data_IF_779915126972
#
_entry.id   IF_779915126972
#
_cell.length_a   1.000
_cell.length_b   1.000
_cell.length_c   1.000
_cell.angle_alpha   90.00
_cell.angle_beta   90.00
_cell.angle_gamma   90.00
#
_symmetry.space_group_name_H-M   'P 1'
#
loop_
_entity.id
_entity.type
_entity.pdbx_description
1 polymer ?
#
# COMPACT_ATOMS: atom_id res chain seq x y z
N UNK A 1 -14.24 -2.31 -19.91
CA UNK A 1 -14.14 -1.52 -18.99
C UNK A 1 -14.10 -1.68 -18.03
N UNK A 2 -13.04 -1.44 -17.04
CA UNK A 2 -13.27 -1.55 -15.57
C UNK A 2 -14.15 -1.24 -15.01
N UNK A 3 -15.08 -1.74 -14.06
CA UNK A 3 -16.00 -1.16 -12.72
C UNK A 3 -15.31 -0.75 -11.84
N UNK A 4 -16.60 0.64 -10.95
CA UNK A 4 -15.95 1.15 -10.23
C UNK A 4 -15.31 0.47 -8.94
N UNK A 5 -16.13 -0.39 -8.95
CA UNK A 5 -15.68 -1.57 -7.49
C UNK A 5 -14.27 -1.90 -7.90
N UNK A 6 -13.89 -2.18 -9.06
CA UNK A 6 -12.40 -2.69 -9.60
C UNK A 6 -11.48 -1.92 -10.06
N UNK A 7 -11.59 -0.80 -10.10
CA UNK A 7 -10.78 0.54 -9.85
C UNK A 7 -10.42 0.92 -8.07
N UNK A 8 -11.61 0.61 -7.52
CA UNK A 8 -11.23 0.65 -5.83
C UNK A 8 -10.94 -0.01 -5.40
N UNK A 9 -10.53 -1.61 -5.87
CA UNK A 9 -9.68 -2.57 -5.43
C UNK A 9 -8.28 -2.61 -5.49
N UNK A 10 -8.10 -1.85 -6.84
CA UNK A 10 -6.85 -1.29 -7.54
C UNK A 10 -6.27 -0.55 -6.66
N UNK A 11 -7.04 0.56 -6.46
CA UNK A 11 -6.69 1.59 -5.59
C UNK A 11 -6.22 1.27 -3.78
N UNK A 12 -6.78 0.14 -3.32
CA UNK A 12 -6.79 0.26 -2.02
C UNK A 12 -5.52 -1.10 -2.14
N UNK A 13 -5.37 -2.23 -3.42
CA UNK A 13 -3.75 -2.59 -2.97
C UNK A 13 -2.88 -1.39 -3.30
N UNK A 14 -2.90 -0.83 -4.50
CA UNK A 14 -1.76 0.31 -4.50
C UNK A 14 -1.36 0.96 -3.13
N UNK A 15 -2.67 1.74 -2.38
CA UNK A 15 -2.25 2.26 -1.13
C UNK A 15 -1.76 1.69 0.28
N UNK A 16 -2.60 -0.11 -0.01
CA UNK A 16 -1.78 -0.80 1.51
C UNK A 16 -0.20 -1.65 0.74
N UNK A 17 0.24 -1.44 0.12
CA UNK A 17 1.31 -1.79 -0.47
C UNK A 17 2.50 -0.78 -0.48
N UNK A 18 1.84 0.53 -0.63
CA UNK A 18 2.52 1.84 -0.32
C UNK A 18 2.89 1.83 1.28
N UNK A 19 1.94 1.95 1.52
CA UNK A 19 1.54 1.86 3.49
C UNK A 19 2.52 0.98 3.62
N UNK A 20 2.86 -0.46 4.13
CA UNK A 20 3.52 -1.45 3.57
C UNK A 20 4.99 -1.03 3.98
N UNK A 21 5.32 -0.72 2.44
CA UNK A 21 6.50 -0.19 2.58
C UNK A 21 7.30 0.36 3.35
N UNK A 22 6.60 1.83 3.29
CA UNK A 22 6.95 3.03 4.18
C UNK A 22 7.24 2.60 5.47
N UNK A 23 6.19 1.93 6.34
CA UNK A 23 6.64 1.21 7.59
C UNK A 23 7.60 0.12 7.55
N UNK A 24 7.94 -0.46 6.66
CA UNK A 24 8.58 -1.26 6.62
C UNK A 24 10.20 -0.97 7.22
N UNK A 25 10.38 0.42 6.51
CA UNK A 25 11.55 1.26 6.02
C UNK A 25 11.72 1.99 7.50
N UNK A 26 10.49 2.41 7.89
CA UNK A 26 10.37 2.94 9.00
C UNK A 26 10.65 2.20 10.27
N UNK A 27 9.99 1.04 9.98
CA UNK A 27 10.75 -0.02 11.42
C UNK A 27 12.16 -0.22 11.35
N UNK A 28 12.74 -0.14 10.13
CA UNK A 28 14.43 -0.67 10.31
C UNK A 28 14.67 0.37 10.58
N UNK A 29 14.79 1.80 10.30
CA UNK A 29 15.04 2.94 10.69
C UNK A 29 14.93 2.95 12.51
N UNK A 30 13.95 2.54 12.82
CA UNK A 30 13.81 2.75 14.22
C UNK A 30 14.92 1.58 15.15
N UNK A 31 14.44 0.55 14.41
CA UNK A 31 15.68 -0.71 14.95
C UNK A 31 16.88 -0.65 15.08
N UNK A 32 17.26 0.65 14.26
CA UNK A 32 18.78 0.78 14.07
C UNK A 32 18.97 1.73 15.20
N UNK A 33 18.40 2.61 15.50
CA UNK A 33 18.25 3.68 16.55
C UNK A 33 18.42 3.66 17.61
N UNK A 34 18.86 4.59 18.21
CA UNK A 34 19.25 4.65 19.93
C UNK A 34 18.47 5.43 20.46
N UNK A 35 16.90 5.74 20.36
CA UNK A 35 16.36 6.16 21.02
C UNK A 35 15.50 5.77 22.36
N UNK A 36 15.66 6.30 23.28
CA UNK A 36 14.68 5.94 24.95
C UNK A 36 13.61 5.26 24.66
N UNK A 37 12.29 5.32 23.65
CA UNK A 37 11.43 4.54 23.61
C UNK A 37 11.54 3.60 22.50
N UNK A 38 12.48 3.32 21.77
CA UNK A 38 12.48 2.55 20.33
C UNK A 38 11.38 1.08 20.47
N UNK A 39 11.24 0.43 21.31
CA UNK A 39 10.31 -0.85 21.39
C UNK A 39 8.63 -0.71 21.55
N UNK A 40 8.67 0.66 21.87
CA UNK A 40 7.25 1.35 21.74
C UNK A 40 6.64 1.70 20.35
N UNK A 41 7.83 2.16 19.86
CA UNK A 41 7.61 2.40 17.88
C UNK A 41 7.83 0.94 17.35
N UNK A 42 8.17 0.35 17.88
CA UNK A 42 8.65 -1.08 17.34
C UNK A 42 7.12 -2.02 17.12
N UNK A 43 7.04 -1.87 18.54
CA UNK A 43 5.77 -2.79 18.68
C UNK A 43 4.49 -2.29 17.94
N UNK A 44 4.21 -1.12 17.62
CA UNK A 44 3.47 -0.26 17.79
C UNK A 44 3.48 -0.39 15.61
N UNK A 45 4.43 -0.80 15.17
CA UNK A 45 5.07 -0.50 13.56
C UNK A 45 4.45 -1.75 13.32
N UNK A 46 5.18 -2.95 13.96
CA UNK A 46 4.28 -4.55 13.90
C UNK A 46 3.05 -4.57 13.85
N UNK A 47 2.69 -4.28 14.98
CA UNK A 47 0.98 -4.56 14.98
C UNK A 47 -0.08 -3.46 13.67
N UNK A 48 0.39 -2.54 13.23
CA UNK A 48 0.02 -2.17 12.40
C UNK A 48 0.56 -3.10 10.89
N UNK A 49 1.57 -3.40 10.90
CA UNK A 49 1.84 -4.01 9.54
C UNK A 49 1.31 -5.57 9.67
N UNK A 50 1.13 -6.44 10.52
CA UNK A 50 0.29 -6.91 10.91
C UNK A 50 -0.83 -7.12 10.11
N UNK A 51 -2.06 -5.75 10.64
CA UNK A 51 -3.20 -5.59 10.17
C UNK A 51 -2.73 -5.23 8.90
N UNK A 52 -2.32 -4.52 8.08
CA UNK A 52 -1.74 -4.24 6.71
C UNK A 52 -1.67 -5.01 6.09
N UNK A 53 -1.42 -6.54 6.57
CA UNK A 53 -1.12 -7.96 6.09
C UNK A 53 -2.32 -8.72 5.85
N UNK A 54 -3.41 -8.15 6.73
CA UNK A 54 -4.41 -8.88 6.94
C UNK A 54 -5.82 -8.49 5.78
N UNK A 55 -5.73 -7.13 5.56
CA UNK A 55 -6.30 -6.70 4.62
C UNK A 55 -5.96 -6.80 3.44
N UNK A 56 -4.42 -6.62 3.11
CA UNK A 56 -3.61 -7.41 1.71
C UNK A 56 -4.42 -8.40 1.50
N UNK A 57 -3.97 -9.61 2.37
CA UNK A 57 -4.55 -10.47 1.89
C UNK A 57 -6.28 -10.63 1.34
N UNK A 58 -6.96 -10.58 1.78
CA UNK A 58 -8.28 -9.81 1.62
C UNK A 58 -8.46 -8.82 0.19
N UNK A 59 -7.85 -7.97 0.34
CA UNK A 59 -7.59 -7.30 -1.21
C UNK A 59 -7.46 -8.18 -2.35
N UNK A 60 -5.88 -8.93 -1.93
CA UNK A 60 -5.45 -9.80 -3.05
C UNK A 60 -6.62 -11.22 -3.29
N UNK A 61 -7.00 -11.57 -2.46
CA UNK A 61 -8.44 -11.84 -2.51
C UNK A 61 -9.40 -11.81 -3.98
N UNK A 62 -9.90 -10.78 -3.54
CA UNK A 62 -11.24 -10.18 -4.06
C UNK A 62 -10.24 -9.29 -5.82
N UNK A 63 -8.99 -9.12 -5.76
CA UNK A 63 -8.38 -9.31 -6.83
C UNK A 63 -8.63 -10.76 -7.95
N UNK A 64 -7.77 -11.50 -7.29
CA UNK A 64 -8.14 -12.83 -8.00
C UNK A 64 -9.29 -13.36 -8.21
N UNK A 65 -10.26 -13.34 -7.66
CA UNK A 65 -11.65 -13.41 -7.67
C UNK A 65 -12.42 -12.44 -9.16
N UNK A 66 -11.54 -11.50 -9.09
CA UNK A 66 -12.07 -10.70 -10.60
C UNK A 66 -10.89 -10.48 -11.58
N UNK A 67 -10.23 -11.40 -11.44
CA UNK A 67 -9.14 -11.69 -12.42
C UNK A 67 -8.17 -10.28 -12.95
N UNK A 68 -8.20 -9.92 -11.81
CA UNK A 68 -7.33 -8.68 -11.65
C UNK A 68 -5.67 -8.79 -11.11
N UNK A 69 -4.65 -8.76 -11.87
CA UNK A 69 -3.37 -7.84 -11.42
C UNK A 69 -2.79 -6.93 -11.22
N UNK A 70 -1.94 -6.58 -10.52
CA UNK A 70 -1.20 -5.13 -10.76
C UNK A 70 0.54 -5.17 -10.48
N UNK A 71 1.20 -4.79 -11.11
CA UNK A 71 2.54 -5.14 -11.42
C UNK A 71 3.56 -3.84 -10.71
N UNK A 72 4.72 -4.06 -10.68
CA UNK A 72 5.43 -2.92 -9.84
C UNK A 72 5.47 -1.98 -10.71
N UNK A 73 4.97 -0.71 -9.66
CA UNK A 73 5.40 0.48 -10.56
C UNK A 73 6.36 1.17 -11.44
N UNK A 74 6.54 1.67 -12.82
CA UNK A 74 7.74 2.65 -12.91
C UNK A 74 7.65 3.92 -12.00
N UNK A 75 8.85 4.66 -11.77
CA UNK A 75 8.49 5.67 -10.92
C UNK A 75 9.33 6.69 -12.33
N UNK A 76 8.83 8.06 -12.25
CA UNK A 76 9.37 9.14 -13.05
C UNK A 76 9.42 10.34 -12.00
N UNK A 77 9.68 9.98 -10.61
CA UNK A 77 9.82 10.97 -9.99
C UNK A 77 8.24 11.72 -9.37
N UNK A 78 7.49 12.37 -9.83
CA UNK A 78 6.31 12.43 -9.93
C UNK A 78 5.27 11.77 -9.62
N UNK A 79 4.92 10.55 -10.62
CA UNK A 79 3.86 9.94 -10.65
C UNK A 79 4.86 8.32 -10.83
N UNK A 80 3.54 7.63 -10.38
CA UNK A 80 4.23 6.25 -10.14
C UNK A 80 3.06 5.75 -11.04
N UNK A 81 3.36 4.76 -11.94
CA UNK A 81 2.65 4.03 -13.13
C UNK A 81 2.48 2.94 -12.95
N UNK A 82 1.10 2.19 -12.83
CA UNK A 82 1.32 0.87 -12.61
C UNK A 82 0.45 0.18 -13.78
N UNK A 83 0.71 -0.63 -14.04
CA UNK A 83 0.48 -1.47 -14.84
C UNK A 83 -0.08 -2.86 -14.25
N UNK A 84 -1.55 -2.91 -14.73
CA UNK A 84 -2.87 -3.60 -14.21
C UNK A 84 -3.40 -4.62 -15.66
N UNK A 85 -3.44 -6.17 -15.01
CA UNK A 85 -4.35 -6.71 -16.08
C UNK A 85 -5.28 -7.16 -15.72
N UNK A 86 -6.63 -7.46 -16.25
CA UNK A 86 -7.63 -7.36 -16.03
C UNK A 86 -8.67 -8.34 -16.97
N UNK A 87 -9.15 -9.28 -16.72
CA UNK A 87 -10.15 -10.21 -17.75
C UNK A 87 -9.27 -10.70 -18.91
N UNK A 88 -8.08 -10.29 -19.40
CA UNK A 88 -7.02 -10.45 -20.34
C UNK A 88 -6.83 -9.18 -20.46
N UNK A 89 -7.36 -8.35 -20.57
CA UNK A 89 -6.88 -6.63 -20.70
C UNK A 89 -5.88 -6.32 -19.91
N UNK A 90 -4.72 -5.77 -21.10
CA UNK A 90 -3.95 -4.77 -19.82
C UNK A 90 -3.89 -3.35 -20.05
N UNK A 91 -3.72 -2.57 -18.94
CA UNK A 91 -3.91 -1.02 -18.51
C UNK A 91 -2.85 -0.46 -18.11
N UNK A 92 -2.73 0.89 -17.70
CA UNK A 92 -2.13 1.86 -17.33
C UNK A 92 -2.89 2.41 -15.74
N UNK A 93 -2.16 2.98 -15.35
CA UNK A 93 -2.95 3.94 -14.22
C UNK A 93 -1.49 4.52 -13.85
N UNK A 94 -1.68 6.14 -13.84
CA UNK A 94 -0.43 7.14 -13.25
C UNK A 94 -1.46 7.58 -12.19
N UNK A 95 -0.60 7.39 -11.15
CA UNK A 95 -1.15 7.67 -9.59
C UNK A 95 0.17 9.10 -9.25
N UNK A 96 -0.22 9.82 -8.83
CA UNK A 96 0.37 11.36 -7.96
C UNK A 96 1.43 10.69 -6.83
N UNK A 97 2.60 11.32 -6.64
CA UNK A 97 3.22 10.37 -5.34
C UNK A 97 2.92 11.69 -4.29
N UNK A 98 2.34 12.43 -4.26
CA UNK A 98 1.77 13.04 -3.35
C UNK A 98 0.94 12.76 -2.65
N UNK A 99 -0.11 12.72 -4.00
CA UNK A 99 -1.87 12.17 -3.16
C UNK A 99 -1.63 10.89 -2.35
N UNK A 100 -0.76 9.80 -3.40
CA UNK A 100 -0.42 8.38 -2.48
C UNK A 100 0.13 8.64 -0.76
N UNK A 101 1.24 9.67 -1.14
CA UNK A 101 1.58 9.93 0.34
C UNK A 101 1.13 10.33 1.10
N UNK A 102 -0.16 11.24 0.84
CA UNK A 102 -1.06 11.87 1.76
C UNK A 102 -2.37 10.64 2.18
N UNK A 103 -2.31 10.14 1.36
CA UNK A 103 -3.45 8.45 1.51
C UNK A 103 -2.55 7.70 2.69
N UNK A 104 -1.24 7.45 2.14
CA UNK A 104 -0.83 6.78 3.27
C UNK A 104 -0.52 7.26 4.43
N UNK A 105 -0.71 8.56 5.10
CA UNK A 105 -0.55 9.08 6.06
C UNK A 105 -1.78 9.31 6.57
N UNK A 106 -2.94 9.21 6.00
CA UNK A 106 -4.48 9.51 6.56
C UNK A 106 -4.34 8.12 6.98
N UNK A 107 -4.38 6.87 6.33
CA UNK A 107 -4.40 5.79 6.64
C UNK A 107 -3.78 5.28 8.18
N UNK A 108 -2.44 5.41 7.99
CA UNK A 108 -1.74 5.34 9.46
C UNK A 108 -2.12 5.94 10.46
N UNK A 109 -2.46 7.22 10.58
CA UNK A 109 -2.81 7.93 11.29
C UNK A 109 -3.96 7.78 12.10
N UNK A 110 -4.79 6.33 11.37
CA UNK A 110 -6.47 5.79 11.64
C UNK A 110 -5.67 4.77 12.70
N UNK A 111 -4.24 4.28 13.08
CA UNK A 111 -3.79 3.40 14.17
C UNK A 111 -2.72 4.21 15.41
N UNK A 112 -3.00 5.58 15.09
CA UNK A 112 -2.64 6.35 16.35
C UNK A 112 -3.76 6.62 17.09
N UNK A 113 -5.18 6.42 16.61
CA UNK A 113 -6.17 6.98 17.33
C UNK A 113 -6.98 5.84 18.22
#
# INVERSE_FOLDING_TARGET
MLTEREWEIIHQYILLITVRRALEKDYNIFEKSSLKYQNLYLDWAKRTLDQISKELYHVKKKMKSSNITVDIPKKDGLFSQYQYTYRGYSGTNKVLNIHLRNQSFDYVQKFLR
#
